data_IF_342274065556
#
_entry.id   IF_342274065556
#
_cell.length_a   1.000
_cell.length_b   1.000
_cell.length_c   1.000
_cell.angle_alpha   90.00
_cell.angle_beta   90.00
_cell.angle_gamma   90.00
#
_symmetry.space_group_name_H-M   'P 1'
#
loop_
_entity.id
_entity.type
_entity.pdbx_description
1 polymer ?
#
# COMPACT_ATOMS: atom_id res chain seq x y z
N UNK A 1 17.66 -3.75 -26.16
CA UNK A 1 17.71 -3.64 -24.27
C UNK A 1 16.31 -3.27 -23.97
N UNK A 2 15.83 -4.37 -23.25
CA UNK A 2 14.04 -4.05 -23.14
C UNK A 2 14.24 -3.71 -21.91
N UNK A 3 13.76 -2.48 -21.74
CA UNK A 3 13.56 -1.70 -20.48
C UNK A 3 12.08 -2.27 -20.41
N UNK A 4 12.02 -2.62 -18.95
CA UNK A 4 10.56 -3.29 -18.43
C UNK A 4 9.71 -1.65 -18.62
N UNK A 5 8.97 -1.73 -18.91
CA UNK A 5 7.88 -0.88 -19.16
C UNK A 5 7.22 -0.36 -17.63
N UNK A 6 7.75 0.77 -17.04
CA UNK A 6 7.11 1.24 -16.15
C UNK A 6 5.30 1.09 -15.74
N UNK A 7 5.36 -0.42 -15.57
CA UNK A 7 3.83 -0.78 -14.96
C UNK A 7 3.02 0.28 -14.15
N UNK A 8 2.69 1.10 -14.99
CA UNK A 8 2.13 2.01 -14.16
C UNK A 8 1.13 1.80 -13.10
N UNK A 9 1.64 2.29 -11.32
CA UNK A 9 1.00 2.23 -10.51
C UNK A 9 -0.41 1.56 -10.55
N UNK A 10 -0.61 -0.05 -10.71
CA UNK A 10 -2.22 -0.75 -11.12
C UNK A 10 -2.68 0.05 -9.65
N UNK A 11 -4.04 0.09 -9.90
CA UNK A 11 -4.77 0.64 -8.66
C UNK A 11 -4.98 -0.71 -7.68
N UNK A 12 -4.18 -1.81 -8.04
CA UNK A 12 -3.50 -2.93 -7.35
C UNK A 12 -2.00 -3.22 -7.22
N UNK A 13 -1.38 -3.11 -5.53
CA UNK A 13 -0.53 -3.75 -5.29
C UNK A 13 -0.30 -4.97 -5.47
N UNK A 14 0.81 -5.59 -6.23
CA UNK A 14 1.14 -7.01 -6.16
C UNK A 14 2.36 -7.42 -4.81
N UNK A 15 2.00 -8.44 -4.08
CA UNK A 15 2.56 -8.86 -3.29
C UNK A 15 3.64 -9.44 -3.60
N UNK A 16 4.35 -10.12 -4.89
CA UNK A 16 5.10 -10.44 -5.00
C UNK A 16 5.69 -9.27 -5.86
N UNK A 17 6.01 -8.30 -5.80
CA UNK A 17 6.75 -7.30 -6.21
C UNK A 17 6.91 -6.50 -4.71
N UNK A 18 7.93 -7.15 -3.93
CA UNK A 18 8.82 -6.40 -3.14
C UNK A 18 8.93 -4.95 -3.02
N UNK A 19 9.12 -4.56 -4.51
CA UNK A 19 9.62 -2.56 -4.37
C UNK A 19 8.50 -2.12 -4.14
N UNK A 20 7.42 -2.40 -4.58
CA UNK A 20 6.08 -1.74 -4.90
C UNK A 20 5.96 -1.96 -2.76
N UNK A 21 5.91 -3.09 -2.42
CA UNK A 21 5.70 -3.88 -1.03
C UNK A 21 6.24 -2.85 -0.14
N UNK A 22 7.47 -2.46 -0.09
CA UNK A 22 8.18 -1.44 0.61
C UNK A 22 8.16 -0.07 0.20
N UNK A 23 7.64 0.10 -0.87
CA UNK A 23 7.62 1.89 -1.39
C UNK A 23 6.03 2.20 -0.48
N UNK A 24 5.18 0.98 -0.69
CA UNK A 24 3.89 1.73 -0.06
C UNK A 24 3.97 1.72 1.56
N UNK A 25 4.32 0.39 1.57
CA UNK A 25 4.78 0.63 3.56
C UNK A 25 5.51 1.85 3.82
N UNK A 26 6.24 2.18 3.21
CA UNK A 26 7.38 3.51 3.69
C UNK A 26 6.54 4.59 3.21
N UNK A 27 5.51 4.83 2.46
CA UNK A 27 4.60 5.82 2.07
C UNK A 27 3.58 6.33 3.32
N UNK A 28 3.20 4.95 3.49
CA UNK A 28 2.08 4.50 4.65
C UNK A 28 2.37 4.91 5.88
N UNK A 29 3.59 5.11 5.95
CA UNK A 29 4.53 4.39 7.58
C UNK A 29 3.70 3.24 8.57
N UNK A 30 3.49 2.28 7.81
CA UNK A 30 2.96 1.10 8.04
C UNK A 30 3.97 -0.15 8.70
N UNK A 31 3.35 -0.62 9.87
CA UNK A 31 4.62 -1.65 10.22
C UNK A 31 4.05 -3.15 8.99
N UNK A 32 5.35 -4.18 9.40
CA UNK A 32 4.20 -5.26 8.61
C UNK A 32 3.30 -5.80 8.96
N UNK A 33 3.09 -5.92 10.22
CA UNK A 33 1.78 -6.57 10.44
C UNK A 33 0.75 -5.57 10.67
N UNK A 34 0.41 -4.19 10.01
CA UNK A 34 -0.21 -2.88 10.11
C UNK A 34 -0.91 -3.09 8.50
N UNK A 35 0.52 -2.97 7.56
CA UNK A 35 0.22 -3.19 6.22
C UNK A 35 -0.72 -5.00 6.02
N UNK A 36 -0.21 -6.07 6.53
CA UNK A 36 -1.51 -7.24 6.56
C UNK A 36 -2.37 -7.38 7.08
N UNK A 37 -2.75 -6.38 7.77
CA UNK A 37 -4.13 -6.63 8.51
C UNK A 37 -5.12 -5.63 7.34
N UNK A 38 -4.28 -4.12 6.77
CA UNK A 38 -4.88 -3.57 5.80
C UNK A 38 -4.73 -4.08 4.93
N UNK A 39 -3.78 -4.90 4.28
CA UNK A 39 -4.15 -6.03 3.08
C UNK A 39 -5.72 -6.55 2.88
N UNK A 40 -5.10 -7.34 4.17
CA UNK A 40 -6.55 -8.45 4.57
C UNK A 40 -8.12 -7.82 4.27
N UNK A 41 -7.98 -6.45 4.89
CA UNK A 41 -9.40 -5.45 4.84
C UNK A 41 -9.77 -4.96 3.40
N UNK A 42 -8.62 -4.23 3.00
CA UNK A 42 -8.83 -3.77 1.53
C UNK A 42 -8.37 -4.73 0.40
N UNK A 43 -7.99 -5.49 0.42
CA UNK A 43 -7.36 -6.30 -0.64
C UNK A 43 -6.30 -5.94 -1.15
N UNK A 44 -5.66 -5.92 -2.57
CA UNK A 44 -4.99 -5.69 -3.26
C UNK A 44 -5.23 -3.79 -4.12
N UNK A 45 -5.89 -3.50 -3.52
CA UNK A 45 -6.19 -1.92 -3.97
C UNK A 45 -5.50 -0.84 -3.20
N UNK A 46 -4.42 -0.51 -4.21
CA UNK A 46 -3.83 0.55 -2.80
C UNK A 46 -4.42 1.83 -2.76
N UNK A 47 -5.51 2.37 -3.36
CA UNK A 47 -6.29 3.36 -3.16
C UNK A 47 -7.25 3.05 -1.39
N UNK A 48 -7.56 1.63 -1.26
CA UNK A 48 -8.35 0.91 -0.29
C UNK A 48 -7.11 0.69 1.03
N UNK A 49 -5.65 0.49 0.53
CA UNK A 49 -5.23 0.21 1.13
C UNK A 49 -4.45 1.62 2.21
N UNK A 50 -4.39 2.87 0.69
CA UNK A 50 -4.18 4.15 1.91
C UNK A 50 -5.27 4.45 2.79
N UNK A 51 -6.80 4.58 2.02
CA UNK A 51 -7.92 5.18 2.81
C UNK A 51 -7.85 4.33 4.19
N UNK A 52 -7.84 3.06 4.14
CA UNK A 52 -7.89 1.91 5.35
C UNK A 52 -6.73 2.45 6.35
N UNK A 53 -5.17 2.39 5.69
CA UNK A 53 -4.24 2.89 6.27
C UNK A 53 -4.67 4.56 7.36
N UNK A 54 -4.84 5.33 6.53
CA UNK A 54 -5.52 6.29 6.84
C UNK A 54 -6.18 6.85 8.12
N UNK A 55 -7.42 5.59 8.18
CA UNK A 55 -8.44 5.16 9.20
C UNK A 55 -7.61 4.75 10.65
N UNK A 56 -6.95 3.73 10.31
CA UNK A 56 -5.93 3.05 10.91
C UNK A 56 -4.99 3.68 11.77
N UNK A 57 -4.42 4.83 11.33
CA UNK A 57 -4.03 6.04 12.49
C UNK A 57 -4.48 6.28 13.20
N UNK A 58 -4.27 6.18 14.60
CA UNK A 58 -5.07 6.66 15.47
C UNK A 58 -4.82 7.96 16.13
N UNK A 59 -4.17 9.14 14.84
CA UNK A 59 -3.72 9.97 15.21
C UNK A 59 -4.26 11.26 14.45
N UNK A 60 -4.63 11.03 13.07
CA UNK A 60 -4.76 12.16 12.28
C UNK A 60 -6.43 11.93 11.55
N UNK A 61 -7.36 12.92 12.86
CA UNK A 61 -8.04 13.68 12.45
C UNK A 61 -8.35 14.87 11.58
N UNK A 62 -8.55 14.86 9.99
CA UNK A 62 -8.53 15.21 9.29
C UNK A 62 -9.37 16.67 9.79
N UNK A 63 -8.88 17.71 10.42
CA UNK A 63 -9.72 18.96 10.68
C UNK A 63 -10.19 19.68 9.16
#
# INVERSE_FOLDING_TARGET
>A
MNRPRPTYFRNAIDLRDKVQVKVLRKRLNLSNDQFAEVFRKSGNSISGIAKEAAVSKPGKVVA
#
